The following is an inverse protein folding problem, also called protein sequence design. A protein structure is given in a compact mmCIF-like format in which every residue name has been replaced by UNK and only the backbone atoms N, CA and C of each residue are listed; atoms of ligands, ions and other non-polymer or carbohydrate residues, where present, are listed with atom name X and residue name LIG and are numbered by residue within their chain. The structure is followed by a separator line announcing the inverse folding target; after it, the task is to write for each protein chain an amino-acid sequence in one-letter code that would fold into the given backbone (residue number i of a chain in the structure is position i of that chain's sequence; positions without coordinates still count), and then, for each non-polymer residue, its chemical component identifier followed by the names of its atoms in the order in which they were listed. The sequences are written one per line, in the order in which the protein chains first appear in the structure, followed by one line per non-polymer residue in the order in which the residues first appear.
data_IF_768043124772
#
_entry.id   IF_768043124772
#
_cell.length_a   1.000
_cell.length_b   1.000
_cell.length_c   1.000
_cell.angle_alpha   90.00
_cell.angle_beta   90.00
_cell.angle_gamma   90.00
#
_symmetry.space_group_name_H-M   'P 1'
#
loop_
_entity.id
_entity.type
_entity.pdbx_description
1 polymer ?
#
# COMPACT_ATOMS: atom_id res chain seq x y z
N UNK A 1 15.04 3.81 6.18
CA UNK A 1 14.97 2.78 5.65
C UNK A 1 15.90 2.34 4.29
N UNK A 2 16.60 0.55 4.29
CA UNK A 2 17.35 0.61 3.20
C UNK A 2 16.55 -0.44 2.32
N UNK A 3 15.84 0.11 1.26
CA UNK A 3 15.19 -0.23 0.25
C UNK A 3 16.73 -1.59 -0.92
N UNK A 4 16.80 -2.84 -0.64
CA UNK A 4 17.84 -3.63 -1.48
C UNK A 4 17.26 -3.58 -2.71
N UNK A 5 18.59 -3.37 -3.99
CA UNK A 5 18.04 -3.11 -4.96
C UNK A 5 17.92 -4.84 -5.25
N UNK A 6 17.33 -5.70 -5.39
CA UNK A 6 17.07 -6.84 -5.62
C UNK A 6 15.55 -7.08 -5.81
N UNK A 7 15.54 -7.75 -7.22
CA UNK A 7 14.02 -8.14 -7.73
C UNK A 7 13.11 -8.93 -6.04
N UNK A 8 12.02 -8.63 -5.96
CA UNK A 8 11.27 -9.87 -4.44
C UNK A 8 9.73 -10.22 -5.49
N UNK A 9 9.39 -10.86 -4.54
CA UNK A 9 8.15 -11.53 -5.33
C UNK A 9 6.47 -12.03 -4.60
N UNK A 10 5.57 -11.35 -5.23
CA UNK A 10 4.54 -12.01 -4.12
C UNK A 10 4.50 -13.42 -3.45
N UNK A 11 4.03 -13.25 -2.29
CA UNK A 11 3.89 -14.39 -1.87
C UNK A 11 2.65 -15.29 -1.60
N UNK A 12 2.84 -16.46 -2.24
CA UNK A 12 1.72 -17.36 -2.67
C UNK A 12 1.79 -18.74 -2.18
N UNK A 13 0.74 -19.56 -1.41
CA UNK A 13 0.61 -19.90 -0.44
C UNK A 13 1.04 -21.61 -1.02
N UNK A 14 0.93 -21.48 -2.46
CA UNK A 14 1.40 -22.68 -3.42
C UNK A 14 2.78 -22.71 -3.44
N UNK A 15 3.86 -21.87 -3.11
CA UNK A 15 5.06 -21.77 -3.11
C UNK A 15 5.88 -22.01 -1.88
N UNK A 16 5.21 -22.20 -0.32
CA UNK A 16 5.50 -22.11 0.72
C UNK A 16 6.34 -23.48 0.60
N UNK A 17 5.99 -24.59 0.68
CA UNK A 17 6.85 -25.74 0.41
C UNK A 17 8.54 -25.46 -0.30
N UNK A 18 8.20 -24.95 -1.52
CA UNK A 18 9.59 -24.69 -2.34
C UNK A 18 10.81 -23.70 -2.02
N UNK A 19 9.87 -22.61 -1.26
CA UNK A 19 10.20 -21.14 -0.32
C UNK A 19 11.30 -21.82 0.81
N UNK A 20 10.75 -22.54 1.75
CA UNK A 20 11.34 -22.93 2.72
C UNK A 20 12.65 -24.32 2.35
N UNK A 21 12.08 -25.01 1.68
CA UNK A 21 13.07 -26.40 1.30
C UNK A 21 14.06 -25.86 0.96
N UNK A 22 13.76 -25.30 -1.11
CA UNK A 22 14.78 -24.90 -1.66
C UNK A 22 15.77 -23.93 -1.33
N UNK A 23 14.99 -22.62 -0.66
CA UNK A 23 15.60 -21.14 -0.20
C UNK A 23 16.13 -20.34 -1.55
N UNK A 24 14.65 -20.15 -3.01
CA UNK A 24 15.74 -19.59 -4.40
C UNK A 24 16.04 -18.76 -3.64
N UNK A 25 17.44 -17.81 -4.97
CA UNK A 25 17.86 -16.35 -4.69
C UNK A 25 16.67 -15.75 -5.18
N UNK A 26 15.75 -15.05 -3.93
CA UNK A 26 15.26 -14.26 -4.06
C UNK A 26 15.47 -13.02 -3.24
N UNK A 27 14.94 -11.69 -3.64
CA UNK A 27 15.53 -10.51 -2.61
C UNK A 27 14.84 -10.04 -1.44
N UNK A 28 13.41 -10.22 -1.48
CA UNK A 28 12.17 -10.74 -0.75
C UNK A 28 10.90 -10.95 -1.17
N UNK A 29 10.16 -10.88 -0.11
CA UNK A 29 8.90 -11.18 -0.45
C UNK A 29 7.57 -10.17 0.03
N UNK A 30 6.50 -10.26 -0.76
CA UNK A 30 5.68 -9.10 -0.28
C UNK A 30 4.11 -9.75 0.31
N UNK A 31 3.88 -9.13 1.06
CA UNK A 31 2.11 -10.00 1.27
C UNK A 31 1.60 -8.63 1.79
N UNK A 32 -0.32 -8.66 1.47
CA UNK A 32 -1.26 -8.36 1.95
C UNK A 32 -1.66 -8.07 3.28
N UNK A 33 -1.18 -7.68 4.11
CA UNK A 33 -1.34 -7.23 5.45
C UNK A 33 -2.54 -7.96 5.80
N UNK A 34 -4.12 -7.47 5.15
CA UNK A 34 -5.15 -7.88 5.39
C UNK A 34 -5.55 -9.70 5.64
N UNK A 35 -4.93 -10.23 4.83
CA UNK A 35 -4.78 -11.94 4.78
C UNK A 35 -3.68 -12.15 6.10
N UNK A 36 -3.06 -11.70 7.23
CA UNK A 36 -2.46 -11.46 8.70
C UNK A 36 -3.19 -11.01 9.69
N UNK A 37 -4.20 -10.13 8.90
CA UNK A 37 -4.79 -9.62 10.54
C UNK A 37 -5.87 -10.13 11.48
N UNK A 38 -5.32 -11.54 10.94
CA UNK A 38 -6.16 -12.86 11.76
C UNK A 38 -5.52 -13.28 13.14
N UNK A 39 -5.78 -13.93 14.09
CA UNK A 39 -5.50 -14.47 15.16
C UNK A 39 -4.09 -15.52 14.95
N UNK A 40 -4.36 -16.21 14.04
CA UNK A 40 -3.16 -17.66 13.70
C UNK A 40 -3.41 -17.77 12.66
N UNK A 41 -3.11 -19.33 12.92
CA UNK A 41 -3.43 -20.82 11.88
C UNK A 41 -2.19 -21.08 10.80
N UNK A 42 -2.42 -21.37 9.96
CA UNK A 42 -1.19 -21.55 8.34
C UNK A 42 -0.70 -20.61 7.92
N UNK A 43 -1.27 -19.51 7.40
CA UNK A 43 -0.40 -18.34 7.32
C UNK A 43 0.69 -17.71 8.20
N UNK A 44 0.75 -17.17 9.20
CA UNK A 44 0.76 -17.29 10.02
C UNK A 44 2.34 -17.83 9.99
N UNK A 45 2.10 -19.37 10.56
CA UNK A 45 3.15 -20.67 10.51
C UNK A 45 4.36 -20.36 9.28
N UNK A 46 3.58 -19.98 8.17
CA UNK A 46 4.46 -20.27 7.29
C UNK A 46 5.02 -18.88 7.08
N UNK A 47 4.38 -17.39 7.39
CA UNK A 47 4.59 -16.25 7.27
C UNK A 47 6.30 -16.33 8.12
N UNK A 48 6.06 -16.54 9.47
CA UNK A 48 7.18 -16.43 10.61
C UNK A 48 8.26 -17.28 10.18
N UNK A 49 8.44 -17.98 9.48
CA UNK A 49 9.35 -19.30 9.04
C UNK A 49 9.70 -18.15 7.55
N UNK A 50 9.28 -17.81 6.76
CA UNK A 50 9.80 -17.13 5.75
C UNK A 50 10.33 -15.90 5.73
N UNK A 51 9.68 -15.34 6.85
CA UNK A 51 10.63 -13.61 7.16
C UNK A 51 11.57 -14.23 7.72
N UNK A 52 12.03 -14.98 8.78
CA UNK A 52 13.40 -15.61 9.44
C UNK A 52 14.18 -15.85 8.07
N UNK A 53 14.32 -15.84 7.00
CA UNK A 53 15.01 -16.20 5.73
C UNK A 53 15.04 -15.01 4.51
N UNK A 54 13.73 -14.16 4.83
CA UNK A 54 14.18 -13.47 3.96
C UNK A 54 12.93 -12.07 4.49
N UNK A 55 13.51 -11.01 3.78
CA UNK A 55 13.08 -9.68 4.41
C UNK A 55 11.31 -9.68 3.66
N UNK A 56 10.61 -8.98 4.67
CA UNK A 56 9.35 -8.78 4.05
C UNK A 56 9.29 -7.53 3.63
N UNK A 57 8.43 -7.19 2.58
CA UNK A 57 7.66 -5.77 2.17
C UNK A 57 5.94 -6.24 2.87
N UNK A 58 5.40 -5.14 3.27
CA UNK A 58 3.71 -5.70 3.70
C UNK A 58 2.88 -4.90 2.81
N UNK A 59 2.15 -4.69 2.14
CA UNK A 59 1.28 -3.75 1.82
C UNK A 59 0.33 -4.23 2.07
N UNK A 60 -0.70 -2.55 1.79
CA UNK A 60 -2.03 -2.92 2.52
C UNK A 60 -3.19 -2.52 1.38
N UNK A 61 -4.00 -3.22 1.41
CA UNK A 61 -5.57 -2.55 0.45
C UNK A 61 -6.50 -2.04 1.09
N UNK A 62 -6.53 -2.01 2.30
CA UNK A 62 -7.73 -2.11 3.14
C UNK A 62 -7.91 -0.50 4.24
N UNK A 63 -6.69 0.23 4.53
CA UNK A 63 -6.98 1.19 5.39
C UNK A 63 -7.53 2.73 4.86
N UNK A 64 -8.20 2.48 3.48
CA UNK A 64 -8.68 3.46 2.91
C UNK A 64 -7.92 4.48 3.41
N UNK A 65 -7.17 5.48 3.21
CA UNK A 65 -6.40 7.00 3.13
C UNK A 65 -7.42 7.83 2.20
N UNK A 66 -7.66 7.68 1.46
CA UNK A 66 -8.69 8.34 1.15
C UNK A 66 -10.09 9.03 1.71
N UNK A 67 -10.30 8.22 2.44
CA UNK A 67 -11.70 8.13 3.07
C UNK A 67 -12.02 9.33 3.50
N UNK A 68 -13.12 10.31 3.30
CA UNK A 68 -13.61 11.42 4.14
C UNK A 68 -14.17 11.36 5.38
N UNK A 69 -14.36 9.63 5.74
CA UNK A 69 -14.97 9.64 6.97
C UNK A 69 -13.67 9.57 8.02
N UNK A 70 -12.56 9.26 7.58
CA UNK A 70 -11.27 9.08 8.22
C UNK A 70 -10.91 7.75 7.94
N UNK A 71 -9.77 7.49 8.66
CA UNK A 71 -9.11 6.03 8.60
C UNK A 71 -10.03 5.08 9.79
N UNK A 72 -10.38 3.98 9.72
CA UNK A 72 -11.02 2.95 11.02
C UNK A 72 -9.81 2.69 12.05
N UNK A 73 -9.99 3.22 13.13
CA UNK A 73 -8.83 2.92 14.21
C UNK A 73 -8.88 1.36 14.70
N UNK A 74 -9.46 0.74 14.15
CA UNK A 74 -9.47 -0.74 14.57
C UNK A 74 -8.62 -1.24 13.32
N UNK A 75 -8.75 -1.02 12.22
CA UNK A 75 -7.98 -1.71 11.11
C UNK A 75 -6.48 -1.01 11.10
N UNK A 76 -6.58 0.15 11.54
CA UNK A 76 -5.02 0.59 11.69
C UNK A 76 -4.24 -0.36 12.55
N UNK A 77 -5.27 -0.55 13.85
CA UNK A 77 -4.79 -1.25 14.93
C UNK A 77 -4.26 -2.60 15.09
N UNK A 78 -5.36 -3.21 13.64
CA UNK A 78 -4.82 -4.66 13.29
C UNK A 78 -3.61 -4.71 12.34
N UNK A 79 -3.11 -3.38 11.16
CA UNK A 79 -2.42 -3.29 10.70
C UNK A 79 -0.83 -3.11 11.32
N UNK A 80 -1.35 -2.05 12.48
CA UNK A 80 0.02 -2.29 13.37
C UNK A 80 0.42 -3.32 13.93
N UNK A 81 -0.70 -4.76 14.75
CA UNK A 81 -0.28 -5.77 15.25
C UNK A 81 0.22 -6.53 13.78
N UNK A 82 0.04 -6.70 12.33
CA UNK A 82 0.85 -7.43 11.88
C UNK A 82 2.48 -6.67 11.45
N UNK A 83 2.79 -5.10 11.35
CA UNK A 83 3.49 -4.84 11.05
C UNK A 83 4.75 -4.88 12.03
N UNK A 84 3.91 -5.18 13.58
CA UNK A 84 4.87 -5.19 14.53
C UNK A 84 5.37 -6.86 14.53
N UNK A 85 4.72 -7.56 14.56
CA UNK A 85 4.79 -8.81 14.91
C UNK A 85 5.94 -9.27 13.33
N UNK A 86 6.09 -9.12 12.31
CA UNK A 86 6.83 -9.15 10.88
C UNK A 86 7.94 -8.00 10.92
N UNK A 87 8.12 -7.35 11.03
CA UNK A 87 9.06 -6.07 10.96
C UNK A 87 9.38 -6.08 9.83
N UNK A 88 8.41 -5.39 8.79
CA UNK A 88 8.91 -5.95 7.34
C UNK A 88 9.63 -4.41 7.44
N UNK A 89 10.70 -4.66 5.61
CA UNK A 89 11.20 -3.01 5.60
C UNK A 89 10.57 -2.25 5.11
N UNK A 90 9.49 -2.38 4.58
CA UNK A 90 7.99 -1.55 3.58
C UNK A 90 7.29 -1.84 3.87
N UNK A 91 6.43 -0.89 4.17
CA UNK A 91 4.88 -0.88 4.40
C UNK A 91 4.43 0.47 3.35
N UNK A 92 3.67 -0.22 2.91
CA UNK A 92 2.73 0.87 1.59
C UNK A 92 1.34 0.68 1.36
N UNK A 93 0.53 1.57 1.04
CA UNK A 93 -0.75 1.72 0.80
C UNK A 93 -1.09 2.49 -0.23
N UNK A 94 -2.20 2.13 -0.38
CA UNK A 94 -2.80 2.66 -2.21
C UNK A 94 -3.32 4.40 -1.84
N UNK A 95 -3.22 5.10 -2.34
CA UNK A 95 -3.79 6.77 -2.53
C UNK A 95 -5.10 6.54 -3.55
N UNK A 96 -6.30 5.79 -2.28
CA UNK A 96 -7.52 5.44 -2.74
C UNK A 96 -8.29 5.19 -1.28
N UNK A 97 -9.92 5.46 -1.68
CA UNK A 97 -10.63 5.18 -0.52
C UNK A 97 -11.37 3.65 -1.44
N UNK A 98 -11.99 2.61 0.32
CA UNK A 98 -12.47 1.71 0.31
C UNK A 98 -13.61 1.59 1.16
N UNK A 99 -13.72 2.46 1.77
CA UNK A 99 -14.64 2.33 2.64
C UNK A 99 -15.38 3.67 2.82
N UNK A 100 -16.73 3.85 3.20
CA UNK A 100 -17.85 5.10 3.27
C UNK A 100 -19.10 4.92 3.98
N UNK A 101 -19.34 5.34 5.07
CA UNK A 101 -20.34 5.41 5.96
C UNK A 101 -20.56 3.73 6.46
N UNK A 102 -19.66 3.27 6.64
CA UNK A 102 -19.38 1.79 7.58
C UNK A 102 -19.51 0.85 6.44
N UNK A 103 -19.72 0.98 5.16
CA UNK A 103 -19.49 -0.32 3.84
C UNK A 103 -17.89 -0.45 3.46
N UNK A 104 -17.66 -1.05 3.44
CA UNK A 104 -16.44 -2.24 2.73
C UNK A 104 -16.56 -2.18 1.38
N UNK A 105 -15.96 -1.74 0.12
CA UNK A 105 -15.56 -1.73 -0.81
C UNK A 105 -14.54 -2.34 -1.48
N UNK A 106 -14.73 -3.95 -2.37
CA UNK A 106 -13.42 -4.75 -2.68
C UNK A 106 -12.91 -3.76 -3.84
N UNK A 107 -13.08 -2.56 -3.99
CA UNK A 107 -12.66 -1.71 -4.53
C UNK A 107 -11.60 -0.49 -4.41
N UNK A 108 -10.50 -0.33 -4.81
CA UNK A 108 -10.11 0.81 -4.75
C UNK A 108 -10.61 2.37 -5.61
N UNK A 109 -11.02 2.93 -4.85
CA UNK A 109 -12.15 4.29 -5.18
C UNK A 109 -11.41 5.15 -5.60
N UNK A 110 -11.15 5.92 -6.71
CA UNK A 110 -10.66 7.24 -7.16
C UNK A 110 -10.95 8.42 -5.79
N UNK A 111 -9.83 9.14 -6.21
CA UNK A 111 -10.23 10.88 -5.41
C UNK A 111 -9.88 11.80 -6.31
N UNK A 112 -10.73 12.66 -5.86
CA UNK A 112 -10.50 13.87 -6.55
C UNK A 112 -9.50 14.60 -5.95
N UNK A 113 -8.37 14.68 -7.32
CA UNK A 113 -7.04 15.86 -6.99
C UNK A 113 -7.50 17.14 -6.56
N UNK A 114 -7.86 17.78 -5.53
CA UNK A 114 -7.82 18.94 -5.11
C UNK A 114 -6.76 18.85 -3.51
N UNK A 115 -6.78 20.70 -3.38
CA UNK A 115 -6.08 21.09 -1.82
C UNK A 115 -6.79 20.52 -1.32
N UNK A 116 -7.91 20.32 -0.79
CA UNK A 116 -8.64 19.80 0.20
C UNK A 116 -8.61 18.39 0.65
N UNK A 117 -8.29 17.74 -0.73
CA UNK A 117 -8.59 16.03 -0.05
C UNK A 117 -6.73 15.97 -0.32
N UNK A 118 -6.15 16.62 -0.69
CA UNK A 118 -4.53 16.58 -0.01
C UNK A 118 -4.29 16.85 1.36
N UNK A 119 -5.15 17.71 2.04
CA UNK A 119 -5.05 18.12 3.41
C UNK A 119 -5.42 17.06 3.91
N UNK A 120 -6.71 16.39 3.19
CA UNK A 120 -6.98 15.07 4.12
C UNK A 120 -6.48 14.14 4.14
N UNK A 121 -5.67 13.46 3.08
CA UNK A 121 -5.03 12.64 2.71
C UNK A 121 -3.50 13.03 3.83
N UNK A 122 -2.90 14.12 3.35
CA UNK A 122 -1.87 14.03 4.26
C UNK A 122 -1.99 14.10 5.99
N UNK A 123 -2.97 13.90 6.65
CA UNK A 123 -3.48 13.93 7.66
C UNK A 123 -3.45 12.42 7.92
N UNK A 124 -3.89 11.37 7.32
CA UNK A 124 -4.53 10.20 7.39
C UNK A 124 -2.76 9.45 7.26
N UNK A 125 -1.89 10.39 6.21
CA UNK A 125 -0.48 9.52 6.06
C UNK A 125 0.14 9.55 7.34
N UNK A 126 0.56 10.57 7.92
CA UNK A 126 0.70 11.29 9.12
C UNK A 126 0.10 10.52 10.45
N UNK A 127 -1.15 10.06 10.52
CA UNK A 127 -1.79 9.34 11.66
C UNK A 127 -0.92 7.84 11.45
N UNK A 128 -1.33 7.28 10.04
CA UNK A 128 -0.53 6.07 9.82
C UNK A 128 0.59 5.98 10.57
N UNK A 129 1.35 6.80 9.60
CA UNK A 129 3.00 6.42 10.77
C UNK A 129 3.01 6.86 11.37
N UNK A 130 2.58 7.73 12.42
CA UNK A 130 2.60 8.24 14.07
C UNK A 130 2.41 6.85 14.38
N UNK A 131 1.23 6.25 14.27
CA UNK A 131 0.61 5.03 14.56
C UNK A 131 1.53 2.95 14.44
N UNK A 132 2.21 3.88 12.93
CA UNK A 132 3.08 2.33 12.79
C UNK A 132 4.33 2.19 13.43
N UNK A 133 5.20 4.20 13.77
CA UNK A 133 5.98 4.43 13.69
C UNK A 133 7.17 4.01 13.06
N UNK A 134 6.67 4.66 11.57
CA UNK A 134 7.50 4.27 10.38
C UNK A 134 7.02 5.15 9.82
N UNK A 135 8.14 5.13 8.75
CA UNK A 135 7.85 5.91 7.22
C UNK A 135 6.72 4.95 6.34
N UNK A 136 5.65 5.20 6.04
CA UNK A 136 5.11 4.16 4.85
C UNK A 136 5.27 4.47 3.50
N UNK A 137 4.96 4.32 2.13
CA UNK A 137 4.91 4.42 0.78
C UNK A 137 3.28 4.87 0.19
N UNK A 138 3.49 5.23 -0.35
CA UNK A 138 2.04 5.98 -1.31
C UNK A 138 2.07 5.51 -2.47
N UNK A 139 1.38 4.41 -3.03
CA UNK A 139 1.35 3.74 -4.04
C UNK A 139 0.17 4.55 -4.97
N UNK A 140 0.56 4.72 -6.49
CA UNK A 140 -0.19 5.43 -7.59
C UNK A 140 -1.26 4.61 -8.01
N UNK A 141 -2.62 4.73 -7.99
CA UNK A 141 -3.68 3.97 -7.95
C UNK A 141 -3.67 3.67 -9.60
N UNK A 142 -4.49 2.58 -10.15
CA UNK A 142 -4.79 2.78 -11.45
C UNK A 142 -6.10 2.95 -11.71
N UNK A 143 -6.93 4.29 -12.06
CA UNK A 143 -7.66 5.60 -12.45
C UNK A 143 -8.97 4.87 -13.35
N UNK A 144 -9.86 4.64 -13.24
CA UNK A 144 -10.82 4.28 -14.36
C UNK A 144 -11.84 5.69 -14.55
N UNK A 145 -12.25 6.45 -13.80
CA UNK A 145 -12.75 7.62 -13.52
C UNK A 145 -11.31 8.86 -13.24
N UNK A 146 -11.76 9.64 -14.03
CA UNK A 146 -11.34 11.41 -13.84
C UNK A 146 -12.63 11.64 -12.58
N UNK A 147 -12.37 12.70 -11.69
CA UNK A 147 -13.59 13.59 -11.23
C UNK A 147 -13.11 14.52 -11.66
N UNK A 148 -14.16 15.30 -12.12
CA UNK A 148 -14.74 16.32 -12.93
C UNK A 148 -13.81 17.97 -11.72
N UNK A 149 -13.37 17.74 -10.84
CA UNK A 149 -13.33 18.31 -9.52
C UNK A 149 -11.97 18.66 -9.89
N UNK A 150 -10.92 18.00 -10.81
CA UNK A 150 -9.04 17.52 -10.16
C UNK A 150 -8.79 19.42 -10.17
N UNK A 151 -7.72 20.07 -9.52
CA UNK A 151 -7.51 21.02 -9.76
C UNK A 151 -5.79 20.92 -9.49
N UNK A 152 -5.22 19.60 -10.04
CA UNK A 152 -3.98 19.57 -10.32
C UNK A 152 -3.73 17.82 -10.63
N UNK A 153 -2.60 17.51 -11.54
CA UNK A 153 -2.29 16.01 -12.02
C UNK A 153 -2.20 15.31 -10.96
N UNK A 154 -2.42 13.72 -11.11
CA UNK A 154 -1.71 12.67 -9.99
C UNK A 154 -0.43 12.77 -9.54
N UNK A 155 0.52 13.18 -10.79
CA UNK A 155 2.02 13.26 -10.06
C UNK A 155 2.53 14.49 -9.28
N UNK A 156 1.62 15.61 -9.27
CA UNK A 156 1.74 16.83 -8.86
C UNK A 156 1.26 16.28 -7.41
N UNK A 157 0.06 15.66 -7.42
CA UNK A 157 -0.68 15.62 -5.91
C UNK A 157 0.60 14.66 -4.91
N UNK A 158 0.82 13.26 -5.66
CA UNK A 158 1.77 12.59 -5.09
C UNK A 158 2.84 13.07 -4.38
N UNK A 159 3.89 13.98 -5.55
CA UNK A 159 4.76 14.95 -5.11
C UNK A 159 4.37 15.40 -4.06
N UNK A 160 3.24 16.45 -3.96
CA UNK A 160 2.94 17.26 -2.94
C UNK A 160 2.97 16.53 -1.75
N UNK A 161 2.19 15.35 -1.72
CA UNK A 161 1.84 14.43 -0.39
C UNK A 161 3.19 14.19 0.46
N UNK A 162 4.15 13.46 -0.72
CA UNK A 162 5.13 12.79 0.32
C UNK A 162 6.41 14.37 0.79
N UNK A 163 6.20 15.47 -0.04
CA UNK A 163 7.03 16.02 0.39
C UNK A 163 6.09 16.78 1.61
N UNK A 164 4.91 16.65 2.13
CA UNK A 164 4.78 17.08 3.31
C UNK A 164 4.67 16.43 4.12
N UNK A 165 4.36 15.33 4.21
CA UNK A 165 4.08 14.26 5.11
C UNK A 165 5.38 13.52 5.60
N UNK A 166 6.76 13.30 4.24
CA UNK A 166 7.68 12.84 3.99
C UNK A 166 7.32 11.45 4.03
N UNK A 167 6.51 11.15 3.85
CA UNK A 167 6.17 9.57 2.93
C UNK A 167 7.03 8.90 1.79
N UNK A 168 7.20 8.04 1.74
CA UNK A 168 7.70 7.43 0.38
C UNK A 168 7.00 7.20 -0.76
N UNK A 169 7.17 7.03 -2.11
CA UNK A 169 6.31 6.47 -2.97
C UNK A 169 6.42 4.94 -3.41
N UNK A 170 5.44 4.48 -4.11
CA UNK A 170 5.32 2.72 -4.60
C UNK A 170 4.99 3.13 -6.07
N UNK A 171 5.81 3.18 -7.37
CA UNK A 171 5.54 3.30 -8.17
C UNK A 171 5.00 2.02 -9.28
N UNK A 172 3.87 1.85 -9.27
CA UNK A 172 3.17 0.69 -10.22
C UNK A 172 2.89 1.40 -11.26
N UNK A 173 3.82 0.76 -11.71
CA UNK A 173 4.28 0.66 -13.56
C UNK A 173 3.40 0.28 -14.53
N UNK A 174 2.07 -0.54 -13.58
CA UNK A 174 0.95 -1.47 -14.77
C UNK A 174 -0.27 -0.36 -14.53
N UNK A 175 -0.17 0.36 -13.41
CA UNK A 175 -1.06 1.19 -13.05
C UNK A 175 -1.14 2.26 -13.61
N UNK A 176 0.43 3.04 -13.78
CA UNK A 176 0.21 3.71 -14.98
C UNK A 176 -0.32 3.62 -16.67
N UNK A 177 0.29 2.21 -16.96
CA UNK A 177 0.36 2.06 -17.87
C UNK A 177 -1.79 1.34 -18.28
N UNK A 178 -2.44 1.42 -17.66
CA UNK A 178 -3.77 1.16 -16.85
C UNK A 178 -4.03 2.69 -17.16
N UNK A 179 -3.65 3.36 -16.45
CA UNK A 179 -4.40 4.60 -16.04
C UNK A 179 -4.06 5.50 -17.53
N UNK A 180 -3.05 5.16 -18.14
CA UNK A 180 -2.78 5.62 -19.62
C UNK A 180 -3.89 5.51 -20.51
N UNK A 181 -3.92 4.02 -20.24
CA UNK A 181 -5.10 3.61 -21.33
C UNK A 181 -6.25 4.01 -21.13
N UNK A 182 -6.78 4.14 -19.74
CA UNK A 182 -7.75 4.71 -19.56
C UNK A 182 -8.42 6.17 -20.18
N UNK A 183 -6.97 7.26 -19.55
CA UNK A 183 -7.60 8.50 -20.43
C UNK A 183 -6.74 9.04 -21.52
N UNK A 184 -6.26 8.21 -22.13
CA UNK A 184 -5.94 8.39 -23.52
C UNK A 184 -4.84 9.15 -23.33
N UNK A 185 -3.76 9.45 -22.85
CA UNK A 185 -2.44 9.62 -22.66
C UNK A 185 -1.35 8.61 -22.64
N UNK A 186 -0.18 8.69 -22.94
CA UNK A 186 1.30 8.06 -23.27
C UNK A 186 1.82 7.63 -21.53
N UNK A 187 1.91 6.61 -21.60
CA UNK A 187 2.37 5.92 -20.37
C UNK A 187 3.98 6.48 -20.03
N UNK A 188 4.31 6.83 -21.29
CA UNK A 188 6.02 7.42 -20.70
C UNK A 188 5.63 9.01 -20.35
N UNK A 189 4.98 9.53 -20.79
CA UNK A 189 4.09 11.00 -20.51
C UNK A 189 4.31 11.12 -18.53
N UNK A 190 3.82 10.03 -17.66
CA UNK A 190 3.65 9.93 -16.53
C UNK A 190 4.87 10.10 -15.79
#
# INVERSE_FOLDING_TARGET
MQIRARAGAGLKPAHYATILDDRPDVGWFEVHAENYMGAGGPPHFFLERIRGLYPLSVHGVGLSIGSAGGMTPRHLARLKTVVDRYQPFVVSEHLAWSTHAGVFFNDLLPLPYTRQTLDLVARHVDEAQTALERQILIENPSTYLRLGDDEMPETEFLRMLARRTGCGLLLDVNNVVVSAANHGFAAARY
#
